data_IF_695090560525
#
_entry.id   IF_695090560525
#
_cell.length_a   1.000
_cell.length_b   1.000
_cell.length_c   1.000
_cell.angle_alpha   90.00
_cell.angle_beta   90.00
_cell.angle_gamma   90.00
#
_symmetry.space_group_name_H-M   'P 1'
#
loop_
_entity.id
_entity.type
_entity.pdbx_description
1 polymer ?
#
# COMPACT_ATOMS: atom_id res chain seq x y z
N UNK A 1 -20.57 27.20 -22.88
CA UNK A 1 -21.48 25.94 -21.78
C UNK A 1 -19.95 25.34 -21.43
N UNK A 2 -19.45 25.06 -20.05
CA UNK A 2 -17.98 24.91 -19.87
C UNK A 2 -18.16 23.50 -18.95
N UNK A 3 -17.83 22.36 -20.23
CA UNK A 3 -17.39 21.13 -19.31
C UNK A 3 -16.89 21.34 -18.47
N UNK A 4 -18.15 20.13 -17.09
CA UNK A 4 -16.93 20.73 -15.43
C UNK A 4 -15.83 19.42 -16.17
N UNK A 5 -14.30 19.79 -15.75
CA UNK A 5 -12.94 19.08 -15.60
C UNK A 5 -13.32 17.77 -15.13
N UNK A 6 -12.88 16.52 -16.29
CA UNK A 6 -13.38 15.22 -16.29
C UNK A 6 -12.12 15.25 -14.89
N UNK A 7 -12.21 14.60 -13.61
CA UNK A 7 -11.43 14.14 -12.77
C UNK A 7 -10.37 13.27 -13.65
N UNK A 8 -9.26 13.40 -13.80
CA UNK A 8 -8.25 12.64 -14.79
C UNK A 8 -7.97 11.60 -13.21
N UNK A 9 -7.94 10.22 -13.92
CA UNK A 9 -7.68 9.21 -13.13
C UNK A 9 -6.38 9.18 -12.42
N UNK A 10 -6.39 9.59 -10.76
CA UNK A 10 -5.33 10.03 -10.59
C UNK A 10 -4.82 8.70 -10.18
N UNK A 11 -3.65 8.03 -10.53
CA UNK A 11 -2.73 6.91 -10.43
C UNK A 11 -1.96 7.28 -9.02
N UNK A 12 -1.66 6.22 -8.37
CA UNK A 12 -1.10 6.37 -7.06
C UNK A 12 0.24 5.46 -7.07
N UNK A 13 1.43 5.72 -6.85
CA UNK A 13 2.86 4.50 -7.17
C UNK A 13 3.17 4.70 -5.68
N UNK A 14 3.20 3.05 -5.21
CA UNK A 14 3.96 2.57 -4.27
C UNK A 14 5.03 2.27 -4.81
N UNK A 15 6.30 2.51 -4.20
CA UNK A 15 7.36 1.89 -4.38
C UNK A 15 8.05 1.40 -2.88
N UNK A 16 8.20 -0.18 -2.48
CA UNK A 16 8.00 -1.10 -1.25
C UNK A 16 9.87 -1.31 -1.50
N UNK A 17 10.66 -0.30 -1.10
CA UNK A 17 11.95 -0.93 -0.78
C UNK A 17 12.44 -1.85 0.29
N UNK A 18 13.15 -3.13 0.08
CA UNK A 18 13.10 -4.11 1.26
C UNK A 18 14.54 -4.16 1.44
N UNK A 19 14.94 -2.79 2.03
CA UNK A 19 16.02 -2.62 3.15
C UNK A 19 16.45 -3.58 4.01
N UNK A 20 16.68 -5.54 3.52
CA UNK A 20 16.72 -6.22 4.53
C UNK A 20 18.80 -6.99 4.05
N UNK A 21 19.35 -6.66 4.81
CA UNK A 21 20.68 -7.18 4.84
C UNK A 21 20.32 -8.38 5.05
N UNK A 22 20.05 -10.09 4.43
CA UNK A 22 19.91 -11.31 5.38
C UNK A 22 21.03 -11.30 5.75
N UNK A 23 20.88 -11.32 7.24
CA UNK A 23 22.01 -12.06 8.34
C UNK A 23 21.34 -13.21 8.67
N UNK A 24 21.27 -14.97 8.06
CA UNK A 24 20.75 -15.90 8.44
C UNK A 24 19.10 -16.17 7.54
N UNK A 25 18.20 -16.83 7.88
CA UNK A 25 17.23 -17.02 7.69
C UNK A 25 15.86 -15.70 8.01
N UNK A 26 15.55 -15.11 7.01
CA UNK A 26 14.41 -13.80 7.55
C UNK A 26 13.28 -14.13 8.17
N UNK A 27 13.58 -13.56 9.24
CA UNK A 27 11.90 -13.91 10.31
C UNK A 27 11.24 -12.62 9.21
N UNK A 28 10.57 -13.34 8.81
CA UNK A 28 9.19 -12.41 7.96
C UNK A 28 8.26 -12.46 8.60
N UNK A 29 8.22 -10.78 9.56
CA UNK A 29 7.23 -10.33 10.35
C UNK A 29 5.78 -9.91 9.62
N UNK A 30 5.97 -10.14 7.90
CA UNK A 30 4.46 -9.68 7.24
C UNK A 30 4.93 -11.06 5.90
N UNK A 31 3.68 -11.61 5.98
CA UNK A 31 3.87 -13.13 5.00
C UNK A 31 2.47 -12.51 3.84
N UNK A 32 1.85 -11.47 3.98
CA UNK A 32 0.57 -11.55 3.28
C UNK A 32 0.55 -9.44 2.77
N UNK A 33 0.89 -8.75 1.60
CA UNK A 33 0.31 -7.33 1.58
C UNK A 33 -1.27 -7.25 0.83
N UNK A 34 -2.02 -6.94 1.77
CA UNK A 34 -3.25 -6.73 1.11
C UNK A 34 -3.60 -5.01 0.29
N UNK A 35 -3.99 -4.64 -0.34
CA UNK A 35 -4.41 -3.64 -1.12
C UNK A 35 -5.89 -3.11 -1.03
N UNK A 36 -6.19 -2.02 -0.27
CA UNK A 36 -7.81 -1.65 0.02
C UNK A 36 -7.90 -0.77 -0.80
N UNK A 37 -9.10 -0.29 -1.94
CA UNK A 37 -9.25 0.51 -2.74
C UNK A 37 -10.76 1.00 -2.96
N UNK A 38 -10.74 2.19 -2.72
CA UNK A 38 -11.93 3.36 -2.13
C UNK A 38 -11.67 4.19 -3.02
N UNK A 39 -13.09 4.92 -3.19
CA UNK A 39 -13.16 6.02 -4.15
C UNK A 39 -12.20 7.07 -3.95
N UNK A 40 -11.53 7.40 -2.88
CA UNK A 40 -10.88 8.72 -2.25
C UNK A 40 -10.21 8.07 -1.54
N UNK A 41 -9.93 6.34 -1.55
CA UNK A 41 -8.39 5.98 -0.17
C UNK A 41 -8.30 4.49 -0.36
N UNK A 42 -6.81 4.69 -0.98
CA UNK A 42 -5.87 3.65 -0.95
C UNK A 42 -5.58 3.34 0.36
N UNK A 43 -5.63 2.33 0.76
CA UNK A 43 -4.85 1.76 1.73
C UNK A 43 -4.00 0.15 1.76
N UNK A 44 -2.60 0.07 2.34
CA UNK A 44 -1.98 -0.93 2.18
C UNK A 44 -2.04 -1.47 3.65
N UNK A 45 -2.51 -2.86 3.78
CA UNK A 45 -1.95 -3.56 5.08
C UNK A 45 -1.52 -5.04 4.85
N UNK A 46 -0.13 -4.84 5.96
CA UNK A 46 0.67 -6.05 5.92
C UNK A 46 0.01 -7.53 6.84
N UNK A 47 -0.44 -8.30 7.12
CA UNK A 47 -0.74 -9.48 7.41
C UNK A 47 0.58 -10.70 7.78
N UNK A 48 0.59 -11.10 8.92
CA UNK A 48 1.56 -11.99 9.48
C UNK A 48 0.81 -13.73 8.95
N UNK A 49 2.01 -14.24 9.41
CA UNK A 49 1.40 -16.11 9.10
C UNK A 49 0.30 -16.29 9.71
N UNK A 50 -0.48 -15.83 10.50
CA UNK A 50 -1.32 -16.34 11.63
C UNK A 50 -2.28 -15.36 11.13
N UNK A 51 -2.43 -14.33 10.38
CA UNK A 51 -3.43 -13.45 9.56
C UNK A 51 -3.88 -12.40 10.20
N UNK A 52 -3.07 -12.26 11.18
CA UNK A 52 -3.14 -11.12 11.88
C UNK A 52 -2.62 -9.62 11.36
N UNK A 53 -3.19 -8.65 11.15
CA UNK A 53 -2.61 -7.28 10.77
C UNK A 53 -2.03 -6.59 11.46
N UNK A 54 -0.57 -6.52 10.88
CA UNK A 54 0.34 -6.30 11.80
C UNK A 54 1.43 -4.72 10.99
N UNK A 55 0.96 -4.63 10.24
CA UNK A 55 1.03 -3.19 9.53
C UNK A 55 -0.03 -2.54 8.61
N UNK A 56 -0.25 -0.95 8.91
CA UNK A 56 -1.27 -0.50 7.93
C UNK A 56 -0.97 0.86 7.57
N UNK A 57 -0.86 0.89 6.13
CA UNK A 57 -0.93 1.98 5.79
C UNK A 57 -1.97 3.42 4.85
N UNK A 58 -2.26 4.30 5.53
CA UNK A 58 -3.16 5.21 4.13
C UNK A 58 -2.28 5.60 3.43
N UNK A 59 -2.26 5.65 1.60
CA UNK A 59 -1.66 6.00 1.02
C UNK A 59 -1.91 7.68 0.83
N UNK A 60 -1.56 8.44 0.99
CA UNK A 60 -1.94 9.66 0.23
C UNK A 60 -1.29 9.60 -1.03
N UNK A 61 -1.76 10.72 -1.98
CA UNK A 61 -1.12 11.11 -3.50
C UNK A 61 -0.13 11.97 -3.35
N UNK A 62 0.66 11.66 -4.01
CA UNK A 62 2.33 12.20 -4.19
C UNK A 62 1.47 13.87 -4.40
N UNK A 63 2.51 15.22 -4.09
CA UNK A 63 1.79 16.24 -4.41
C UNK A 63 2.56 16.67 -5.53
#
# INVERSE_FOLDING_TARGET
>A
MDAPFQKRHLSVKVMMSLNHVPKGAPEMKVATIGADLAKSVIQIHGVDSHGNTVQRKQLKPSR
#
